data_IF_139019915285
#
_entry.id   IF_139019915285
#
_cell.length_a   1.000
_cell.length_b   1.000
_cell.length_c   1.000
_cell.angle_alpha   90.00
_cell.angle_beta   90.00
_cell.angle_gamma   90.00
#
_symmetry.space_group_name_H-M   'P 1'
#
loop_
_entity.id
_entity.type
_entity.pdbx_description
1 polymer ?
#
# COMPACT_ATOMS: atom_id res chain seq x y z
N UNK A 1 -18.71 -4.49 -21.82
CA UNK A 1 -18.91 -5.02 -20.27
C UNK A 1 -19.21 -3.66 -19.86
N UNK A 2 -21.13 -3.44 -19.58
CA UNK A 2 -20.99 -2.72 -18.79
C UNK A 2 -20.40 -2.91 -17.26
N UNK A 3 -19.37 -1.59 -16.71
CA UNK A 3 -19.25 -1.22 -15.61
C UNK A 3 -19.95 -0.83 -14.64
N UNK A 4 -20.99 -1.54 -13.84
CA UNK A 4 -21.52 -1.19 -12.62
C UNK A 4 -21.40 -0.01 -11.91
N UNK A 5 -21.90 1.01 -11.61
CA UNK A 5 -21.00 2.41 -11.41
C UNK A 5 -21.38 1.71 -9.56
N UNK A 6 -20.54 1.42 -9.15
CA UNK A 6 -20.65 1.22 -7.81
C UNK A 6 -20.77 2.46 -6.80
N UNK A 7 -21.74 2.62 -6.01
CA UNK A 7 -21.85 3.83 -5.18
C UNK A 7 -21.22 3.93 -4.33
N UNK A 8 -20.74 5.22 -3.85
CA UNK A 8 -19.94 5.59 -2.81
C UNK A 8 -20.20 5.13 -1.72
N UNK A 9 -21.38 5.32 -1.14
CA UNK A 9 -21.49 4.64 0.33
C UNK A 9 -21.52 2.78 -0.16
N UNK A 10 -21.38 1.80 -0.73
CA UNK A 10 -21.34 0.80 -0.94
C UNK A 10 -19.56 0.93 -1.39
N UNK A 11 -19.04 1.74 -1.74
CA UNK A 11 -17.91 1.65 -1.71
C UNK A 11 -16.52 1.81 -0.58
N UNK A 12 -17.21 2.48 0.48
CA UNK A 12 -16.68 3.04 1.32
C UNK A 12 -16.99 1.81 2.64
N UNK A 13 -17.86 1.83 2.58
CA UNK A 13 -18.49 0.16 3.43
C UNK A 13 -17.54 -1.27 3.21
N UNK A 14 -17.52 -1.02 1.47
CA UNK A 14 -16.35 -2.42 1.78
C UNK A 14 -15.02 -1.96 1.67
N UNK A 15 -14.23 -0.35 1.62
CA UNK A 15 -13.36 -0.43 1.95
C UNK A 15 -13.06 -1.01 3.40
N UNK A 16 -13.67 0.26 4.18
CA UNK A 16 -13.87 -0.03 5.77
C UNK A 16 -13.68 -1.85 5.98
N UNK A 17 -14.77 -2.37 5.34
CA UNK A 17 -14.88 -4.17 5.65
C UNK A 17 -13.92 -4.43 5.35
N UNK A 18 -12.86 -4.43 4.56
CA UNK A 18 -11.55 -4.83 4.07
C UNK A 18 -10.60 -4.32 5.10
N UNK A 19 -10.23 -3.33 5.09
CA UNK A 19 -9.49 -2.92 6.42
C UNK A 19 -9.36 -3.64 7.56
N UNK A 20 -11.11 -3.56 8.19
CA UNK A 20 -11.25 -4.58 9.25
C UNK A 20 -10.59 -5.70 9.45
N UNK A 21 -11.24 -6.34 8.49
CA UNK A 21 -10.87 -7.95 7.74
C UNK A 21 -9.71 -8.06 8.21
N UNK A 22 -8.66 -6.79 7.43
CA UNK A 22 -6.69 -7.57 7.50
C UNK A 22 -6.31 -7.18 8.27
N UNK A 23 -7.04 -6.08 9.69
CA UNK A 23 -6.82 -5.94 11.03
C UNK A 23 -7.13 -6.98 12.43
N UNK A 24 -8.26 -7.22 12.28
CA UNK A 24 -9.14 -7.82 13.36
C UNK A 24 -8.77 -9.62 12.95
N UNK A 25 -9.30 -9.83 11.70
CA UNK A 25 -9.15 -11.50 11.43
C UNK A 25 -8.22 -11.91 9.62
N UNK A 26 -7.16 -11.30 9.78
CA UNK A 26 -5.92 -11.61 8.54
C UNK A 26 -6.07 -12.85 8.09
N UNK A 27 -5.97 -13.71 8.50
CA UNK A 27 -6.21 -15.29 7.95
C UNK A 27 -7.34 -15.64 7.11
N UNK A 28 -8.49 -15.24 7.84
CA UNK A 28 -9.88 -15.34 7.23
C UNK A 28 -9.82 -14.03 5.87
N UNK A 29 -9.62 -13.09 5.98
CA UNK A 29 -9.48 -12.30 5.36
C UNK A 29 -8.66 -12.37 4.16
N UNK A 30 -7.49 -13.11 4.22
CA UNK A 30 -7.09 -13.55 3.10
C UNK A 30 -7.19 -14.41 1.98
N UNK A 31 -7.75 -15.46 2.77
CA UNK A 31 -8.74 -16.53 2.26
C UNK A 31 -10.00 -15.83 1.03
N UNK A 32 -10.24 -15.02 1.63
CA UNK A 32 -11.34 -14.55 1.36
C UNK A 32 -10.90 -13.67 -0.23
N UNK A 33 -10.02 -13.10 0.04
CA UNK A 33 -9.43 -12.43 -0.90
C UNK A 33 -9.04 -13.09 -1.78
N UNK A 34 -8.31 -14.09 -2.22
CA UNK A 34 -7.35 -15.04 -3.34
C UNK A 34 -8.30 -15.88 -3.34
N UNK A 35 -10.00 -15.69 -2.91
CA UNK A 35 -10.92 -16.84 -3.68
C UNK A 35 -11.92 -15.45 -4.71
N UNK A 36 -11.42 -13.95 -4.35
CA UNK A 36 -12.40 -12.87 -5.42
C UNK A 36 -11.75 -13.11 -6.72
N UNK A 37 -12.10 -13.25 -7.79
CA UNK A 37 -11.52 -13.18 -9.03
C UNK A 37 -11.60 -11.63 -9.20
N UNK A 38 -11.16 -10.82 -8.50
CA UNK A 38 -11.10 -9.01 -8.97
C UNK A 38 -9.67 -9.01 -10.00
N UNK A 39 -9.99 -8.13 -10.98
CA UNK A 39 -8.92 -7.54 -11.95
C UNK A 39 -8.08 -6.57 -10.92
N UNK A 40 -7.01 -6.16 -11.43
CA UNK A 40 -5.94 -5.22 -10.67
C UNK A 40 -6.65 -3.68 -10.62
N UNK A 41 -7.61 -3.45 -11.80
CA UNK A 41 -7.59 -2.57 -11.92
C UNK A 41 -9.03 -2.12 -10.95
N UNK A 42 -10.11 -3.61 -10.51
CA UNK A 42 -10.33 -3.01 -9.34
C UNK A 42 -9.80 -3.04 -8.52
N UNK A 43 -9.34 -4.04 -7.92
CA UNK A 43 -8.61 -3.83 -6.80
C UNK A 43 -7.95 -2.37 -6.41
N UNK A 44 -6.79 -1.75 -7.85
CA UNK A 44 -6.78 -0.30 -7.60
C UNK A 44 -7.66 0.75 -7.16
N UNK A 45 -8.75 1.02 -8.27
CA UNK A 45 -9.73 1.76 -8.09
C UNK A 45 -11.10 1.70 -7.04
N UNK A 46 -11.04 0.09 -6.41
CA UNK A 46 -12.19 0.50 -5.27
C UNK A 46 -11.69 0.16 -3.91
N UNK A 47 -9.86 0.43 -3.76
CA UNK A 47 -9.64 0.20 -2.62
C UNK A 47 -8.08 0.81 -2.50
N UNK A 48 -7.08 0.81 -2.93
CA UNK A 48 -6.18 1.18 -3.52
C UNK A 48 -6.11 3.19 -3.53
N UNK A 49 -7.06 3.55 -4.65
CA UNK A 49 -6.95 4.58 -4.79
C UNK A 49 -7.70 5.63 -3.75
N UNK A 50 -8.92 4.90 -3.22
CA UNK A 50 -9.04 6.08 -2.25
C UNK A 50 -8.51 6.08 -1.00
N UNK A 51 -7.63 5.42 -0.58
CA UNK A 51 -6.80 5.05 0.45
C UNK A 51 -5.29 6.40 -0.10
N UNK A 52 -4.64 5.84 -0.86
CA UNK A 52 -3.90 6.91 -1.59
C UNK A 52 -4.60 8.05 -1.41
N UNK A 53 -6.12 8.48 -1.79
CA UNK A 53 -6.61 10.00 -1.74
C UNK A 53 -6.77 10.41 -0.67
N UNK A 54 -6.96 9.47 0.51
CA UNK A 54 -6.84 9.91 2.04
C UNK A 54 -5.08 9.89 2.52
N UNK A 55 -4.47 9.26 2.48
CA UNK A 55 -3.28 9.20 2.20
C UNK A 55 -2.49 10.73 2.05
N UNK A 56 -2.83 11.22 0.57
CA UNK A 56 -2.13 12.52 -0.24
C UNK A 56 -3.26 13.54 0.30
N UNK A 57 -4.57 13.56 0.86
CA UNK A 57 -5.21 14.57 1.34
C UNK A 57 -4.74 14.77 2.53
N UNK A 58 -4.16 13.88 3.86
CA UNK A 58 -3.30 14.08 5.16
C UNK A 58 -2.44 14.75 5.14
N UNK A 59 -1.05 14.27 3.96
CA UNK A 59 0.36 15.15 3.36
C UNK A 59 -0.37 16.41 3.27
N UNK A 60 -1.01 16.81 2.54
CA UNK A 60 -1.33 18.14 1.85
C UNK A 60 -1.66 19.46 2.99
N UNK A 61 -2.95 18.32 3.90
CA UNK A 61 -3.63 19.42 5.38
C UNK A 61 -2.36 19.21 6.40
N UNK A 62 -1.25 17.94 6.71
CA UNK A 62 -0.79 18.28 7.71
C UNK A 62 0.26 19.09 7.38
N UNK A 63 0.90 19.39 6.07
CA UNK A 63 1.95 19.91 5.49
C UNK A 63 1.58 21.41 6.18
N UNK A 64 0.26 21.97 5.00
CA UNK A 64 -0.47 23.31 5.47
C UNK A 64 -0.32 23.54 7.35
N UNK A 65 -0.46 22.75 7.93
CA UNK A 65 -0.80 22.89 9.77
C UNK A 65 0.97 22.90 10.21
N UNK A 66 1.65 22.41 9.81
CA UNK A 66 2.86 22.15 10.05
C UNK A 66 3.61 23.84 9.68
N UNK A 67 2.86 24.70 8.89
CA UNK A 67 3.94 25.72 8.25
C UNK A 67 3.67 26.75 8.62
N UNK A 68 4.11 27.80 9.23
CA UNK A 68 3.82 29.45 9.45
C UNK A 68 3.88 29.79 7.86
N UNK A 69 2.71 30.49 7.25
CA UNK A 69 2.26 31.59 6.34
C UNK A 69 1.82 30.65 5.03
N UNK A 70 1.25 29.44 5.62
CA UNK A 70 0.28 28.67 4.36
C UNK A 70 0.97 28.09 2.86
N UNK A 71 2.11 27.91 2.72
CA UNK A 71 2.68 27.48 1.40
C UNK A 71 2.44 26.92 0.82
N UNK A 72 1.02 27.15 0.08
CA UNK A 72 0.09 26.06 -0.65
C UNK A 72 1.56 25.39 -1.99
N UNK A 73 2.38 25.76 -2.19
CA UNK A 73 3.38 25.44 -3.53
C UNK A 73 3.76 24.22 -3.14
N UNK A 74 4.17 24.44 -1.80
CA UNK A 74 5.31 23.09 -1.42
C UNK A 74 4.21 21.82 -0.78
N UNK A 75 3.01 22.66 -0.14
CA UNK A 75 1.97 21.58 0.64
C UNK A 75 1.11 20.83 -1.03
N UNK A 76 1.68 21.46 -2.22
CA UNK A 76 0.78 21.01 -3.17
C UNK A 76 1.92 19.58 -4.13
N UNK A 77 3.54 20.14 -3.38
CA UNK A 77 4.53 19.99 -4.20
C UNK A 77 4.85 18.66 -3.52
N UNK A 78 4.41 18.59 -1.77
CA UNK A 78 4.43 17.44 -0.94
C UNK A 78 3.74 16.34 -1.04
N UNK A 79 2.39 16.79 -1.64
CA UNK A 79 0.95 15.92 -2.24
C UNK A 79 1.25 14.91 -3.08
N UNK A 80 1.54 15.61 -4.10
CA UNK A 80 2.21 14.98 -5.42
C UNK A 80 3.50 14.13 -5.51
N UNK A 81 4.15 14.75 -4.52
CA UNK A 81 5.38 13.20 -4.37
C UNK A 81 4.78 12.31 -3.85
N UNK A 82 4.17 12.56 -2.88
CA UNK A 82 3.25 11.41 -1.67
C UNK A 82 2.78 10.20 -2.91
N UNK A 83 1.52 10.98 -3.40
CA UNK A 83 0.74 10.18 -4.31
C UNK A 83 1.26 9.63 -5.28
N UNK A 84 2.44 10.31 -5.59
CA UNK A 84 3.32 9.35 -7.08
C UNK A 84 4.15 8.20 -6.60
N UNK A 85 5.11 8.56 -5.29
CA UNK A 85 5.71 7.35 -4.75
C UNK A 85 4.98 6.19 -4.32
N UNK A 86 3.77 6.85 -3.52
CA UNK A 86 3.19 5.79 -3.20
C UNK A 86 2.59 4.40 -4.26
N UNK A 87 2.11 5.39 -5.59
CA UNK A 87 1.41 4.39 -6.36
C UNK A 87 2.61 3.86 -6.99
N UNK A 88 3.81 4.96 -7.67
CA UNK A 88 4.70 4.21 -8.43
C UNK A 88 5.12 2.58 -7.57
N UNK A 89 5.48 2.98 -6.09
CA UNK A 89 6.23 1.90 -5.32
C UNK A 89 5.05 0.79 -5.24
N UNK A 90 3.68 1.22 -5.05
CA UNK A 90 2.69 -0.41 -4.97
C UNK A 90 3.20 -0.99 -6.27
N UNK A 91 3.29 -0.36 -7.67
CA UNK A 91 3.45 -0.97 -8.97
C UNK A 91 4.89 -1.82 -9.07
N UNK A 92 6.08 -1.22 -8.81
CA UNK A 92 7.17 -1.56 -8.56
C UNK A 92 7.28 -2.81 -7.49
N UNK A 93 6.64 -2.44 -6.52
CA UNK A 93 6.65 -3.58 -5.69
C UNK A 93 5.50 -4.70 -5.88
N UNK A 94 4.79 -4.70 -6.50
CA UNK A 94 3.87 -5.83 -7.03
C UNK A 94 4.99 -6.46 -8.21
N UNK A 95 5.33 -5.84 -9.61
CA UNK A 95 6.56 -6.33 -10.53
C UNK A 95 7.94 -7.01 -9.96
N UNK A 96 7.97 -6.41 -8.86
CA UNK A 96 9.05 -7.02 -8.21
C UNK A 96 8.69 -8.36 -7.39
N UNK A 97 7.83 -8.72 -6.55
CA UNK A 97 7.11 -9.61 -5.90
C UNK A 97 7.03 -11.08 -7.05
N UNK A 98 6.52 -10.49 -8.37
CA UNK A 98 5.87 -11.30 -9.10
C UNK A 98 7.07 -11.92 -9.70
N UNK A 99 8.30 -11.21 -10.19
CA UNK A 99 9.75 -11.62 -10.74
C UNK A 99 10.60 -12.64 -9.24
N UNK A 100 10.60 -12.25 -8.15
CA UNK A 100 11.21 -13.02 -7.19
C UNK A 100 10.58 -14.28 -7.36
N UNK A 101 8.80 -14.29 -7.64
CA UNK A 101 8.17 -15.70 -7.31
C UNK A 101 8.57 -16.45 -8.51
N UNK A 102 9.32 -16.44 -9.66
CA UNK A 102 9.50 -16.63 -10.61
C UNK A 102 11.13 -17.46 -10.34
N UNK A 103 11.66 -16.22 -9.74
CA UNK A 103 13.25 -16.75 -9.67
C UNK A 103 13.01 -17.87 -8.14
N UNK A 104 12.25 -17.65 -7.50
CA UNK A 104 11.76 -18.70 -6.69
C UNK A 104 11.16 -20.07 -6.90
N UNK A 105 11.12 -20.10 -8.05
CA UNK A 105 10.45 -21.50 -9.21
C UNK A 105 8.87 -21.45 -8.75
N UNK A 106 8.10 -20.40 -8.01
CA UNK A 106 6.77 -20.51 -7.85
C UNK A 106 5.79 -19.34 -8.45
N UNK A 107 5.20 -19.39 -9.25
CA UNK A 107 3.96 -19.10 -10.31
C UNK A 107 2.64 -18.68 -9.10
N UNK A 108 3.42 -17.29 -8.91
CA UNK A 108 1.67 -16.42 -8.42
C UNK A 108 1.23 -15.60 -9.55
N UNK A 109 -0.08 -15.74 -9.42
CA UNK A 109 -0.95 -15.26 -10.32
C UNK A 109 -0.84 -13.74 -9.98
N UNK A 110 -0.75 -13.33 -11.73
CA UNK A 110 -0.33 -11.55 -11.51
C UNK A 110 -1.66 -10.79 -10.49
N UNK A 111 -2.87 -11.22 -10.57
CA UNK A 111 -3.75 -10.85 -9.52
C UNK A 111 -4.04 -10.67 -8.28
N UNK A 112 -3.23 -12.11 -8.11
CA UNK A 112 -3.02 -12.88 -6.51
C UNK A 112 -1.62 -11.72 -5.97
N UNK A 113 -0.38 -11.55 -6.69
CA UNK A 113 0.58 -10.73 -6.34
C UNK A 113 0.12 -9.22 -5.92
N UNK A 114 -0.52 -8.78 -6.77
CA UNK A 114 -1.19 -7.44 -6.82
C UNK A 114 -2.21 -7.11 -5.86
N UNK A 115 -2.57 -8.04 -5.32
CA UNK A 115 -4.04 -8.12 -4.04
C UNK A 115 -2.97 -7.79 -3.21
N UNK A 116 -1.88 -8.77 -2.99
CA UNK A 116 -1.53 -9.34 -1.64
C UNK A 116 0.00 -7.58 -1.50
N UNK A 117 0.25 -7.28 -2.36
CA UNK A 117 0.91 -5.83 -2.17
C UNK A 117 0.25 -5.19 -1.83
N UNK A 118 -0.99 -4.41 -2.60
CA UNK A 118 -1.94 -3.61 -2.50
C UNK A 118 -2.50 -3.35 -1.35
N UNK A 119 -3.46 -5.09 -0.49
CA UNK A 119 -4.03 -5.00 0.82
C UNK A 119 -3.02 -4.81 1.71
N UNK A 120 -1.73 -5.32 1.92
CA UNK A 120 -0.89 -4.79 2.54
C UNK A 120 -0.24 -3.41 2.71
N UNK A 121 -0.27 -2.91 1.60
CA UNK A 121 0.26 -1.53 1.76
C UNK A 121 -0.84 -0.59 2.12
N UNK A 122 -2.12 -1.07 2.59
CA UNK A 122 -3.01 -0.44 3.42
C UNK A 122 -2.32 0.27 4.50
N UNK A 123 -1.54 -0.67 5.27
CA UNK A 123 -1.24 -0.27 6.79
C UNK A 123 -0.49 0.85 6.16
N UNK A 124 0.86 1.21 5.67
CA UNK A 124 1.72 2.31 5.09
C UNK A 124 0.90 3.37 4.80
N UNK A 125 -0.23 3.26 4.11
CA UNK A 125 -1.06 4.04 3.57
C UNK A 125 -1.83 5.34 4.99
N UNK A 126 -2.63 3.75 5.91
CA UNK A 126 -3.09 4.18 6.99
C UNK A 126 -2.16 5.12 7.93
N UNK A 127 -1.43 4.30 8.33
CA UNK A 127 -0.28 5.12 9.19
C UNK A 127 0.34 6.53 8.96
N UNK A 128 0.62 6.56 7.23
CA UNK A 128 1.28 7.53 6.64
C UNK A 128 0.31 8.75 6.73
N UNK A 129 -0.68 8.52 6.78
CA UNK A 129 -2.16 9.49 7.12
C UNK A 129 -1.63 10.68 8.08
N UNK A 130 -1.30 9.42 9.39
CA UNK A 130 -1.81 9.70 11.01
C UNK A 130 -0.01 10.31 10.71
N UNK A 131 0.95 10.15 10.39
CA UNK A 131 2.15 10.18 10.44
C UNK A 131 2.25 11.89 9.56
N UNK A 132 1.42 12.30 9.14
CA UNK A 132 1.25 13.28 8.05
C UNK A 132 0.28 14.32 9.10
N UNK A 133 -0.66 14.12 9.73
CA UNK A 133 -1.36 15.12 10.18
C UNK A 133 -0.55 15.12 11.76
N UNK A 134 0.38 14.36 12.27
CA UNK A 134 0.28 14.26 13.26
C UNK A 134 2.08 13.95 13.60
N UNK A 135 2.88 14.59 13.16
CA UNK A 135 4.22 14.55 13.41
C UNK A 135 5.14 13.33 14.30
N UNK A 136 4.62 13.78 15.49
CA UNK A 136 5.06 13.23 16.55
C UNK A 136 4.70 11.78 17.07
N UNK A 137 3.41 11.37 15.83
CA UNK A 137 2.90 9.89 15.65
C UNK A 137 4.27 8.86 15.07
N UNK A 138 5.41 9.58 14.67
CA UNK A 138 5.99 8.66 13.79
C UNK A 138 6.63 7.29 14.27
N UNK A 139 7.30 7.27 15.32
CA UNK A 139 7.68 6.07 15.67
C UNK A 139 6.31 5.25 16.46
N UNK A 140 5.25 5.21 16.87
CA UNK A 140 4.11 4.42 16.93
C UNK A 140 4.18 4.25 16.01
N UNK A 141 3.38 4.63 14.97
CA UNK A 141 3.17 4.65 13.92
C UNK A 141 4.11 3.63 12.70
N UNK A 142 5.25 3.69 12.60
CA UNK A 142 6.54 3.05 12.45
C UNK A 142 6.68 1.54 12.90
N UNK A 143 5.95 1.52 14.97
CA UNK A 143 5.92 0.39 14.89
C UNK A 143 4.62 -0.52 14.70
N UNK A 144 3.57 0.07 13.79
CA UNK A 144 2.33 -0.50 13.54
C UNK A 144 3.01 -1.29 11.92
N UNK A 145 3.95 -0.47 11.21
CA UNK A 145 4.29 -0.83 10.29
C UNK A 145 4.77 -2.70 9.94
N UNK A 146 5.46 -2.40 11.15
CA UNK A 146 5.98 -4.17 11.01
C UNK A 146 4.72 -4.84 11.44
N UNK A 147 3.77 -4.34 11.17
CA UNK A 147 2.24 -5.69 11.13
C UNK A 147 2.46 -6.34 9.75
N UNK A 148 2.90 -5.53 9.14
CA UNK A 148 2.95 -5.85 7.58
C UNK A 148 3.66 -7.25 6.85
N UNK A 149 4.66 -7.61 7.65
CA UNK A 149 5.37 -8.58 7.94
C UNK A 149 4.76 -9.68 8.22
N UNK A 150 3.66 -9.63 9.47
CA UNK A 150 2.70 -10.38 9.51
C UNK A 150 1.67 -10.92 8.66
N UNK A 151 1.10 -9.89 8.01
CA UNK A 151 0.26 -9.69 6.75
C UNK A 151 0.59 -10.85 5.89
N UNK A 152 1.73 -10.52 5.45
CA UNK A 152 2.26 -11.04 4.18
C UNK A 152 2.69 -12.27 4.44
N UNK A 153 3.14 -12.93 5.58
CA UNK A 153 3.09 -14.20 6.28
C UNK A 153 1.75 -14.68 6.37
N UNK A 154 1.20 -14.25 6.30
CA UNK A 154 -1.01 -15.52 6.41
C UNK A 154 -0.96 -14.82 5.09
N UNK A 155 -0.69 -13.90 4.09
CA UNK A 155 -0.95 -14.42 2.51
C UNK A 155 -0.39 -15.32 2.08
N UNK A 156 1.18 -15.52 1.79
CA UNK A 156 2.01 -16.40 1.46
C UNK A 156 1.29 -18.01 2.13
N UNK A 157 0.99 -18.25 3.18
CA UNK A 157 0.52 -19.31 4.01
C UNK A 157 -0.90 -19.78 3.49
N UNK A 158 -1.61 -18.92 3.05
CA UNK A 158 -3.00 -18.87 2.25
C UNK A 158 -2.75 -19.28 1.03
N UNK A 159 -1.76 -18.85 0.53
CA UNK A 159 -1.18 -19.35 -0.97
C UNK A 159 -0.94 -20.89 -1.21
N UNK A 160 -1.56 -21.97 -1.55
CA UNK A 160 -1.09 -22.91 -1.30
C UNK A 160 -0.27 -23.67 -2.42
N UNK A 161 -0.10 -22.57 -3.77
CA UNK A 161 0.95 -22.79 -4.51
C UNK A 161 2.36 -22.78 -4.13
N UNK A 162 2.56 -22.35 -3.12
CA UNK A 162 4.18 -21.75 -2.26
C UNK A 162 3.92 -23.00 -1.63
N UNK A 163 5.73 -23.32 -2.11
CA UNK A 163 6.43 -23.99 -0.98
C UNK A 163 6.70 -23.65 0.07
N UNK A 164 7.36 -24.42 1.09
CA UNK A 164 7.26 -23.91 2.74
C UNK A 164 8.50 -22.84 2.61
N UNK A 165 9.56 -23.23 2.18
CA UNK A 165 10.79 -22.23 2.19
C UNK A 165 10.44 -21.05 1.10
N UNK A 166 9.81 -21.11 0.58
CA UNK A 166 9.56 -19.80 -0.80
C UNK A 166 8.56 -19.09 0.33
N UNK A 167 7.30 -19.70 0.65
CA UNK A 167 7.03 -18.85 1.98
C UNK A 167 7.43 -17.51 2.46
N UNK A 168 8.88 -18.35 2.99
CA UNK A 168 9.21 -17.27 4.19
C UNK A 168 10.50 -16.15 3.58
N UNK A 169 10.86 -16.32 2.27
CA UNK A 169 11.56 -15.48 1.55
C UNK A 169 10.69 -14.60 0.90
N UNK A 170 9.39 -15.03 0.07
CA UNK A 170 8.58 -14.29 -0.21
C UNK A 170 7.85 -13.39 0.98
N UNK A 171 8.04 -13.64 2.31
CA UNK A 171 7.62 -13.14 3.45
C UNK A 171 8.48 -11.87 3.62
N UNK A 172 9.61 -11.99 3.70
CA UNK A 172 11.24 -10.84 4.34
C UNK A 172 10.70 -9.99 3.00
N UNK A 173 10.86 -10.88 1.77
CA UNK A 173 10.91 -9.82 0.20
C UNK A 173 9.73 -8.89 0.12
N UNK A 174 8.95 -9.30 0.05
CA UNK A 174 7.59 -8.75 -0.02
C UNK A 174 7.55 -7.26 0.64
N UNK A 175 7.55 -8.17 2.37
CA UNK A 175 7.53 -6.99 3.08
C UNK A 175 8.24 -5.87 3.05
N UNK A 176 9.78 -6.03 2.65
CA UNK A 176 10.80 -5.42 2.40
C UNK A 176 10.36 -4.42 1.22
N UNK A 177 9.92 -4.89 0.50
CA UNK A 177 9.39 -4.08 -1.13
C UNK A 177 8.22 -2.76 -0.53
N UNK A 178 7.25 -3.82 0.01
CA UNK A 178 5.91 -2.76 0.43
C UNK A 178 6.28 -1.32 1.22
N UNK A 179 7.66 -1.64 2.52
CA UNK A 179 8.06 -0.56 3.05
C UNK A 179 9.13 -0.03 2.64
N UNK A 180 10.13 -0.10 2.14
CA UNK A 180 11.25 0.37 1.13
C UNK A 180 10.80 1.32 -0.09
N UNK A 181 10.50 0.09 -1.10
CA UNK A 181 10.43 1.01 -2.52
C UNK A 181 9.35 2.65 -2.26
N UNK A 182 8.29 2.76 -1.68
CA UNK A 182 8.00 3.80 -1.92
C UNK A 182 9.08 4.80 -1.61
N UNK A 183 9.16 4.73 0.02
CA UNK A 183 9.90 5.76 0.63
C UNK A 183 11.17 5.97 -0.42
N UNK A 184 12.36 4.97 -0.79
CA UNK A 184 13.61 4.85 -1.78
C UNK A 184 12.75 6.16 -3.38
N UNK A 185 11.70 5.88 -3.93
CA UNK A 185 11.35 6.79 -4.50
C UNK A 185 11.19 7.83 -4.48
N UNK A 186 9.96 8.10 -3.34
CA UNK A 186 10.22 9.57 -2.75
C UNK A 186 11.14 9.94 -2.45
N UNK A 187 12.53 9.57 -1.74
CA UNK A 187 13.22 10.43 -1.66
C UNK A 187 14.70 10.45 -2.94
N UNK A 188 13.92 9.90 -4.28
CA UNK A 188 14.26 10.40 -5.17
C UNK A 188 13.77 11.47 -5.41
N UNK A 189 12.86 11.72 -5.47
CA UNK A 189 11.44 12.98 -6.11
C UNK A 189 12.51 14.17 -5.18
N UNK A 190 12.66 14.06 -3.85
CA UNK A 190 13.42 14.75 -3.45
C UNK A 190 14.48 15.86 -3.95
N UNK A 191 15.59 14.19 -3.82
CA UNK A 191 16.78 14.34 -4.41
C UNK A 191 16.85 15.57 -5.62
N UNK A 192 16.15 14.82 -7.08
CA UNK A 192 15.76 15.18 -8.11
C UNK A 192 15.01 16.95 -8.13
N UNK A 193 14.70 17.37 -7.02
CA UNK A 193 13.79 18.48 -6.70
C UNK A 193 15.03 19.64 -6.05
N UNK A 194 15.96 19.41 -5.33
CA UNK A 194 16.93 19.85 -4.75
C UNK A 194 18.09 20.25 -5.94
N UNK A 195 18.33 19.61 -6.87
CA UNK A 195 19.03 19.95 -7.85
C UNK A 195 18.99 20.43 -8.71
N UNK A 196 17.48 21.22 -9.03
CA UNK A 196 16.41 21.87 -10.30
C UNK A 196 16.85 23.28 -9.46
N UNK A 197 16.99 23.76 -8.22
CA UNK A 197 16.71 25.10 -7.00
C UNK A 197 18.56 25.10 -7.28
#
# INVERSE_FOLDING_TARGET
MNKETISLGVLYNNLIGRLKGLVVSPQKEWSDIFSERKAINEVLAQFSFPLLGLYTLSTFIGYLLSHQGLDFGSAVKEAVFTFSSSFFGLYVSYFLLVKVGVLLGQEIGKEKAFQLIAYASAITYLTGSIIALVPETIVVASIVNLYIIYLVWLACRVLSTLSQDARIWLTIIASIFILAVPVLISRLFVFISNLTV
#
